data_IF_606671634199
#
_entry.id   IF_606671634199
#
_cell.length_a   1.000
_cell.length_b   1.000
_cell.length_c   1.000
_cell.angle_alpha   90.00
_cell.angle_beta   90.00
_cell.angle_gamma   90.00
#
_symmetry.space_group_name_H-M   'P 1'
#
loop_
_entity.id
_entity.type
_entity.pdbx_description
1 polymer ?
#
# COMPACT_ATOMS: atom_id res chain seq x y z
N UNK A 1 27.78 7.49 0.46
CA UNK A 1 27.00 8.09 -0.59
C UNK A 1 25.25 7.66 0.17
N UNK A 2 24.90 9.02 -0.09
CA UNK A 2 23.19 8.97 0.62
C UNK A 2 22.71 7.53 -0.35
N UNK A 3 22.06 6.59 0.07
CA UNK A 3 21.53 5.42 -0.44
C UNK A 3 20.14 6.34 -1.20
N UNK A 4 19.48 6.29 -2.11
CA UNK A 4 18.88 6.76 -2.68
C UNK A 4 17.25 6.03 -2.14
N UNK A 5 16.59 7.09 -1.67
CA UNK A 5 15.28 6.21 -0.80
C UNK A 5 13.62 6.29 -2.28
N UNK A 6 13.49 4.94 -1.93
CA UNK A 6 12.42 5.11 -3.24
C UNK A 6 10.95 4.21 -2.52
N UNK A 7 9.79 4.97 -2.91
CA UNK A 7 8.67 4.29 -2.26
C UNK A 7 7.78 3.50 -3.19
N UNK A 8 7.69 2.39 -3.12
CA UNK A 8 6.22 1.35 -4.18
C UNK A 8 4.50 1.89 -3.46
N UNK A 9 4.11 2.62 -4.25
CA UNK A 9 2.69 3.77 -3.89
C UNK A 9 1.64 2.31 -4.23
N UNK A 10 0.98 1.57 -2.88
CA UNK A 10 0.17 1.03 -2.98
C UNK A 10 -1.38 1.68 -2.71
N UNK A 11 -2.83 2.07 -3.65
CA UNK A 11 -3.50 2.85 -3.19
C UNK A 11 -4.60 2.07 -2.70
N UNK A 12 -4.64 2.04 -1.81
CA UNK A 12 -5.88 1.25 -0.70
C UNK A 12 -7.38 1.92 -0.94
N UNK A 13 -8.40 1.41 -1.56
CA UNK A 13 -9.77 2.12 -1.46
C UNK A 13 -10.10 2.38 -0.74
N UNK A 14 -11.02 3.50 -0.56
CA UNK A 14 -11.66 4.24 1.10
C UNK A 14 -12.98 3.25 1.38
N UNK A 15 -12.50 2.18 1.82
CA UNK A 15 -14.15 1.19 2.35
C UNK A 15 -13.92 1.16 3.89
N UNK A 16 -12.82 1.38 4.62
CA UNK A 16 -12.79 1.18 5.94
C UNK A 16 -13.54 2.88 6.63
N UNK A 17 -13.99 3.40 5.51
CA UNK A 17 -14.53 5.19 6.56
C UNK A 17 -15.78 4.95 6.14
N UNK A 18 -16.71 5.37 7.49
CA UNK A 18 -17.81 5.10 7.15
C UNK A 18 -18.20 6.79 6.67
N UNK A 19 -17.66 7.31 6.64
CA UNK A 19 -17.78 8.99 6.47
C UNK A 19 -18.17 9.02 4.83
N UNK A 20 -18.72 9.85 4.19
CA UNK A 20 -18.58 9.67 2.49
C UNK A 20 -18.13 11.23 2.78
N UNK A 21 -16.95 11.85 2.59
CA UNK A 21 -16.41 13.32 2.60
C UNK A 21 -16.34 13.49 1.14
N UNK A 22 -16.82 14.41 0.65
CA UNK A 22 -16.75 15.28 -0.11
C UNK A 22 -15.13 15.39 -1.02
N UNK A 23 -14.74 15.93 -0.42
CA UNK A 23 -13.06 15.56 -0.59
C UNK A 23 -12.29 13.85 -1.47
N UNK A 24 -13.14 12.90 -0.20
CA UNK A 24 -12.39 11.19 -0.31
C UNK A 24 -13.65 10.31 -1.01
N UNK A 25 -14.61 10.67 -1.61
CA UNK A 25 -15.30 10.33 -2.19
C UNK A 25 -14.74 9.60 -3.59
N UNK A 26 -14.30 8.70 -3.53
CA UNK A 26 -13.82 7.80 -4.48
C UNK A 26 -14.64 7.67 -5.59
N UNK A 27 -15.76 6.73 -5.21
CA UNK A 27 -16.75 6.22 -6.03
C UNK A 27 -17.52 7.29 -6.91
N UNK A 28 -17.64 8.85 -6.55
CA UNK A 28 -17.57 10.20 -7.31
C UNK A 28 -16.67 10.33 -8.38
N UNK A 29 -15.34 10.12 -7.99
CA UNK A 29 -14.36 10.47 -8.72
C UNK A 29 -13.72 10.37 -9.61
N UNK A 30 -13.43 8.64 -9.32
CA UNK A 30 -12.81 7.91 -10.59
C UNK A 30 -13.97 7.33 -10.94
N UNK A 31 -15.28 6.76 -10.47
CA UNK A 31 -15.71 5.68 -11.51
C UNK A 31 -15.21 4.22 -11.08
N UNK A 32 -13.97 4.32 -10.93
CA UNK A 32 -13.28 3.06 -10.66
C UNK A 32 -13.32 2.35 -9.00
N UNK A 33 -13.91 1.00 -8.86
CA UNK A 33 -13.84 0.34 -7.78
C UNK A 33 -13.00 -0.74 -7.90
N UNK A 34 -12.11 -1.09 -8.39
CA UNK A 34 -11.10 -2.10 -8.56
C UNK A 34 -10.79 -2.03 -7.29
N UNK A 35 -11.04 -3.73 -6.63
CA UNK A 35 -10.67 -3.99 -5.56
C UNK A 35 -8.89 -4.27 -5.27
N UNK A 36 -8.53 -4.14 -4.36
CA UNK A 36 -6.97 -4.36 -4.62
C UNK A 36 -6.74 -5.79 -3.77
N UNK A 37 -6.37 -6.64 -4.89
CA UNK A 37 -5.75 -7.65 -4.37
C UNK A 37 -4.17 -8.20 -3.94
N UNK A 38 -4.16 -9.34 -3.15
CA UNK A 38 -3.09 -9.76 -3.29
C UNK A 38 -2.02 -9.74 -4.34
N UNK A 39 -2.30 -10.53 -5.23
CA UNK A 39 -1.63 -10.50 -6.45
C UNK A 39 -1.29 -9.26 -6.97
N UNK A 40 -2.30 -8.37 -6.86
CA UNK A 40 -1.53 -6.64 -7.18
C UNK A 40 -0.62 -6.10 -6.91
N UNK A 41 -0.70 -6.35 -5.70
CA UNK A 41 0.65 -6.01 -4.81
C UNK A 41 1.78 -6.59 -5.01
N UNK A 42 1.69 -7.98 -5.05
CA UNK A 42 2.92 -8.49 -5.53
C UNK A 42 3.69 -8.27 -7.05
N UNK A 43 2.34 -8.17 -8.23
CA UNK A 43 2.57 -6.88 -9.09
C UNK A 43 3.49 -6.05 -9.42
N UNK A 44 2.90 -4.89 -8.38
CA UNK A 44 3.27 -3.69 -8.02
C UNK A 44 4.82 -3.72 -7.96
N UNK A 45 4.81 -4.49 -6.65
CA UNK A 45 6.16 -4.77 -6.52
C UNK A 45 7.29 -5.36 -7.03
N UNK A 46 6.97 -5.98 -7.88
CA UNK A 46 7.85 -6.81 -9.08
C UNK A 46 8.03 -5.83 -9.95
N UNK A 47 7.04 -4.82 -10.28
CA UNK A 47 6.82 -4.02 -11.85
C UNK A 47 7.64 -2.62 -11.27
N UNK A 48 8.18 -2.52 -9.60
CA UNK A 48 8.68 -0.86 -9.40
C UNK A 48 10.35 -1.36 -9.13
N UNK A 49 10.45 -2.69 -8.29
CA UNK A 49 11.86 -3.37 -8.28
C UNK A 49 12.37 -3.90 -9.69
N UNK A 50 11.82 -3.59 -10.97
CA UNK A 50 12.28 -4.02 -12.07
C UNK A 50 13.12 -2.65 -12.43
N UNK A 51 12.90 -1.88 -11.93
CA UNK A 51 13.58 -0.67 -12.39
C UNK A 51 13.88 0.32 -11.06
N UNK A 52 14.08 -0.01 -10.08
CA UNK A 52 15.27 0.28 -9.38
C UNK A 52 16.56 -0.75 -8.84
N UNK A 53 17.63 -0.37 -8.63
CA UNK A 53 18.40 -0.38 -8.29
C UNK A 53 18.99 -0.84 -6.64
N UNK A 54 18.51 -2.57 -6.53
CA UNK A 54 18.35 -2.26 -5.46
C UNK A 54 19.27 -2.52 -3.99
N UNK A 55 20.38 -2.87 -5.31
CA UNK A 55 21.90 -2.45 -4.31
C UNK A 55 22.08 -0.83 -3.60
N UNK A 56 22.03 -0.01 -3.80
CA UNK A 56 22.17 1.59 -3.26
C UNK A 56 20.69 2.18 -2.88
N UNK A 57 19.93 1.20 -2.75
CA UNK A 57 18.75 2.02 -2.09
C UNK A 57 17.91 1.66 -0.90
N UNK A 58 17.37 2.15 -0.31
CA UNK A 58 16.26 1.86 0.27
C UNK A 58 14.72 2.10 -0.06
N UNK A 59 14.00 1.23 -0.31
CA UNK A 59 12.94 0.83 -0.66
C UNK A 59 11.76 0.52 0.39
N UNK A 60 11.33 2.01 -0.07
CA UNK A 60 9.26 1.35 1.19
C UNK A 60 8.86 0.78 0.53
N UNK A 61 7.71 -0.21 0.69
CA UNK A 61 6.31 -0.36 0.32
C UNK A 61 5.37 0.78 0.68
N UNK A 62 4.50 1.66 0.71
CA UNK A 62 3.53 2.26 1.42
C UNK A 62 2.25 2.40 0.69
N UNK A 63 1.02 1.65 1.85
CA UNK A 63 -0.16 1.65 1.87
C UNK A 63 -0.81 2.93 1.80
N UNK A 64 -0.90 3.47 0.94
CA UNK A 64 -1.73 5.04 0.75
C UNK A 64 -3.34 4.92 1.09
N UNK A 65 -4.07 5.68 2.20
CA UNK A 65 -5.02 5.77 2.15
C UNK A 65 -5.82 6.62 3.45
N UNK A 66 -7.15 6.48 3.60
CA UNK A 66 -7.26 7.09 4.94
C UNK A 66 -7.94 6.14 6.10
N UNK A 67 -7.84 4.77 5.67
CA UNK A 67 -8.86 4.20 6.58
C UNK A 67 -8.42 2.51 6.69
N UNK A 68 -7.15 2.15 6.58
CA UNK A 68 -6.37 0.55 6.07
C UNK A 68 -6.61 0.51 7.40
N UNK A 69 -6.39 0.88 8.89
CA UNK A 69 -6.50 -0.16 9.72
C UNK A 69 -8.00 -0.57 10.02
N UNK A 70 -9.14 0.51 9.43
CA UNK A 70 -10.83 0.48 9.54
C UNK A 70 -11.17 -0.36 8.57
N UNK A 71 -10.53 -0.92 7.48
CA UNK A 71 -10.74 -2.34 6.75
C UNK A 71 -10.79 -3.63 7.43
N UNK A 72 -11.19 -4.74 7.63
CA UNK A 72 -11.77 -6.11 7.98
C UNK A 72 -10.25 -6.67 7.75
N UNK A 73 -9.70 -7.06 9.33
CA UNK A 73 -8.59 -8.23 9.38
C UNK A 73 -8.12 -8.43 8.27
N UNK A 74 -8.90 -9.75 7.99
CA UNK A 74 -8.71 -10.93 7.01
C UNK A 74 -8.30 -10.20 5.87
N UNK A 75 -8.79 -9.19 5.30
CA UNK A 75 -8.58 -8.46 4.02
C UNK A 75 -7.30 -7.64 4.27
N UNK A 76 -7.00 -7.18 5.41
CA UNK A 76 -5.57 -6.43 5.65
C UNK A 76 -4.48 -7.27 5.90
N UNK A 77 -4.86 -8.75 6.16
CA UNK A 77 -3.66 -9.93 6.43
C UNK A 77 -3.36 -10.42 4.84
N UNK A 78 -4.73 -10.11 4.36
CA UNK A 78 -4.34 -10.70 2.53
C UNK A 78 -3.43 -9.22 1.77
N UNK A 79 -4.02 -7.97 1.83
CA UNK A 79 -2.92 -7.09 1.90
C UNK A 79 -1.03 -7.22 1.90
N UNK A 80 -1.04 -7.30 3.17
CA UNK A 80 0.15 -7.15 4.33
C UNK A 80 1.12 -8.40 3.80
N UNK A 81 0.77 -9.98 3.92
CA UNK A 81 1.07 -10.62 2.99
C UNK A 81 1.89 -11.21 2.26
N UNK A 82 2.07 -10.53 0.89
CA UNK A 82 3.01 -9.90 -0.17
C UNK A 82 3.35 -9.12 0.21
N UNK A 83 3.74 -8.01 1.15
CA UNK A 83 4.63 -7.10 1.40
C UNK A 83 5.84 -7.60 2.59
N UNK A 84 4.61 -8.44 3.45
CA UNK A 84 5.89 -9.48 4.51
C UNK A 84 6.57 -10.25 3.79
N UNK A 85 6.13 -10.95 3.11
CA UNK A 85 6.82 -12.00 2.29
C UNK A 85 8.23 -11.53 1.09
N UNK A 86 7.69 -10.24 0.88
CA UNK A 86 9.05 -9.30 -0.07
C UNK A 86 9.97 -8.68 1.29
N UNK A 87 9.52 -8.10 2.06
CA UNK A 87 10.31 -7.75 3.15
C UNK A 87 11.61 -8.60 3.75
N UNK A 88 10.74 -10.21 4.24
CA UNK A 88 11.58 -11.13 4.41
C UNK A 88 12.55 -11.84 3.51
N UNK A 89 12.21 -11.39 2.70
CA UNK A 89 13.03 -11.94 1.30
C UNK A 89 13.98 -10.73 0.95
N UNK A 90 14.35 -9.31 1.68
CA UNK A 90 14.86 -8.35 1.47
C UNK A 90 14.97 -7.69 0.32
N UNK A 91 13.62 -7.56 -0.45
CA UNK A 91 13.30 -6.96 -1.72
C UNK A 91 13.29 -5.73 -1.09
N UNK A 92 12.05 -5.46 -0.18
CA UNK A 92 12.16 -4.05 0.30
C UNK A 92 12.53 -4.26 2.12
N UNK A 93 13.02 -2.84 2.63
CA UNK A 93 13.44 -2.42 3.70
C UNK A 93 12.71 -1.83 4.50
N UNK A 94 11.43 -1.47 4.36
CA UNK A 94 10.30 -1.36 5.39
C UNK A 94 8.94 -1.36 4.66
N UNK A 95 7.74 -1.50 5.68
CA UNK A 95 6.41 -1.44 5.26
C UNK A 95 5.75 -0.33 5.96
N UNK A 96 4.83 0.72 5.51
CA UNK A 96 4.50 1.70 5.84
C UNK A 96 2.96 1.56 5.41
N UNK A 97 1.83 2.30 6.16
CA UNK A 97 0.56 1.87 6.18
C UNK A 97 -0.03 3.74 6.49
N UNK A 98 -0.95 4.34 6.08
CA UNK A 98 -2.00 5.57 5.87
C UNK A 98 -3.52 5.03 7.00
N UNK A 99 -3.66 5.69 7.77
CA UNK A 99 -5.31 5.69 8.41
C UNK A 99 -5.21 6.75 9.27
N UNK A 100 -6.22 6.50 9.24
CA UNK A 100 -6.66 7.35 10.79
C UNK A 100 -6.37 7.77 12.12
N UNK A 101 -5.99 7.88 12.71
CA UNK A 101 -5.54 8.27 14.06
C UNK A 101 -6.71 7.72 15.24
N UNK A 102 -8.49 7.95 14.98
CA UNK A 102 -8.76 6.91 15.43
C UNK A 102 -9.42 5.29 14.93
N UNK A 103 -8.81 4.96 14.03
CA UNK A 103 -8.66 3.48 13.99
C UNK A 103 -7.48 2.96 14.36
N UNK A 104 -6.43 3.41 15.09
CA UNK A 104 -5.54 2.99 15.73
C UNK A 104 -5.95 1.89 17.19
#
# INVERSE_FOLDING_TARGET
>A
MNKKYYIIPIFVPNRGCPHNCIFCDQKKITNETNEITPEFVEKQISLYLSTIDRKNSYVELSFFGGSFTGIPLDYQNRLLKPAFNALNSNKIDDIRLSTRPDYI
#
